data_IF_611511561028
#
_entry.id   IF_611511561028
#
_cell.length_a   1.000
_cell.length_b   1.000
_cell.length_c   1.000
_cell.angle_alpha   90.00
_cell.angle_beta   90.00
_cell.angle_gamma   90.00
#
_symmetry.space_group_name_H-M   'P 1'
#
loop_
_entity.id
_entity.type
_entity.pdbx_description
1 polymer ?
#
# COMPACT_ATOMS: atom_id res chain seq x y z
N UNK A 1 14.85 0.55 14.50
CA UNK A 1 13.67 0.52 14.11
C UNK A 1 13.49 -0.36 12.91
N UNK A 2 11.96 -0.51 12.36
CA UNK A 2 11.60 -1.19 11.33
C UNK A 2 12.21 -0.79 9.67
N UNK A 3 12.16 -1.16 8.91
CA UNK A 3 12.55 -0.83 7.17
C UNK A 3 10.78 -0.88 7.16
N UNK A 4 10.19 0.13 6.74
CA UNK A 4 9.11 0.34 5.94
C UNK A 4 8.71 0.86 4.69
N UNK A 5 8.17 0.35 3.72
CA UNK A 5 7.90 0.74 2.19
C UNK A 5 6.41 1.34 2.14
N UNK A 6 6.29 2.58 2.06
CA UNK A 6 4.95 3.28 1.55
C UNK A 6 5.10 3.51 0.61
N UNK A 7 3.84 2.59 -0.24
CA UNK A 7 3.22 2.87 -1.49
C UNK A 7 2.11 3.62 -1.69
N UNK A 8 2.31 4.93 -2.96
CA UNK A 8 1.50 5.91 -2.87
C UNK A 8 1.35 6.96 -1.27
N UNK A 9 2.47 7.10 -1.38
CA UNK A 9 2.85 7.83 0.26
C UNK A 9 2.12 8.97 0.23
N UNK A 10 2.08 9.77 -0.82
CA UNK A 10 1.24 10.99 -0.77
C UNK A 10 2.40 11.95 -0.32
N UNK A 11 1.97 13.18 0.61
CA UNK A 11 3.06 13.99 1.31
C UNK A 11 3.84 13.47 2.24
N UNK A 12 3.37 12.06 3.14
CA UNK A 12 3.80 11.38 3.78
C UNK A 12 2.92 11.59 5.08
N UNK A 13 2.18 12.47 5.36
CA UNK A 13 1.03 13.07 6.22
C UNK A 13 0.04 12.25 6.34
N UNK A 14 -0.31 11.52 7.29
CA UNK A 14 0.05 11.43 8.83
C UNK A 14 0.92 10.02 8.78
N UNK A 15 1.02 8.91 7.73
CA UNK A 15 1.75 7.51 7.94
C UNK A 15 3.43 7.62 8.17
N UNK A 16 3.54 8.01 7.07
CA UNK A 16 5.10 8.45 6.93
C UNK A 16 5.98 8.92 8.33
N UNK A 17 5.16 9.83 8.36
CA UNK A 17 5.72 10.77 9.68
C UNK A 17 5.33 9.80 10.59
N UNK A 18 4.44 9.20 11.15
CA UNK A 18 4.40 8.27 12.28
C UNK A 18 5.02 7.49 12.65
N UNK A 19 5.89 6.87 11.38
CA UNK A 19 6.77 5.87 11.27
C UNK A 19 8.07 6.17 11.26
N UNK A 20 8.38 7.68 10.75
CA UNK A 20 9.61 8.27 11.29
C UNK A 20 9.95 8.22 12.56
N UNK A 21 8.72 9.18 13.25
CA UNK A 21 8.62 9.42 14.44
C UNK A 21 9.25 8.25 15.72
N UNK A 22 8.80 7.30 15.01
CA UNK A 22 8.86 5.64 15.79
C UNK A 22 10.33 5.39 16.04
N UNK A 23 11.01 6.06 14.98
CA UNK A 23 12.36 5.63 14.35
C UNK A 23 12.63 4.73 13.68
N UNK A 24 11.48 4.64 12.88
CA UNK A 24 11.92 3.64 11.76
C UNK A 24 12.11 4.67 10.15
N UNK A 25 12.70 3.09 9.90
CA UNK A 25 13.18 3.40 8.34
C UNK A 25 12.75 3.62 7.40
N UNK A 26 11.80 4.80 6.54
CA UNK A 26 10.94 4.65 5.77
C UNK A 26 11.00 5.33 4.20
N UNK A 27 10.61 4.39 3.09
CA UNK A 27 11.10 4.63 1.70
C UNK A 27 9.67 4.89 1.30
N UNK A 28 9.19 5.98 0.39
CA UNK A 28 8.22 6.38 0.46
C UNK A 28 8.17 6.45 -1.50
N UNK A 29 7.12 5.98 -1.91
CA UNK A 29 6.78 5.71 -3.18
C UNK A 29 5.56 6.68 -3.95
N UNK A 30 5.91 7.58 -4.53
CA UNK A 30 4.28 8.58 -5.49
C UNK A 30 5.24 8.58 -6.64
N UNK A 31 3.81 8.32 -7.49
CA UNK A 31 4.04 8.94 -9.12
C UNK A 31 3.98 9.87 -9.24
N UNK A 32 3.22 11.01 -8.20
CA UNK A 32 3.42 12.45 -8.40
C UNK A 32 4.56 13.33 -8.52
N UNK A 33 4.89 14.15 -8.88
CA UNK A 33 6.01 14.87 -8.54
C UNK A 33 5.76 15.59 -7.47
N UNK A 34 4.68 16.58 -7.83
CA UNK A 34 4.20 17.19 -6.62
C UNK A 34 4.27 16.63 -5.19
N UNK A 35 3.82 15.83 -4.93
CA UNK A 35 3.98 14.75 -3.70
C UNK A 35 4.99 14.25 -3.34
N UNK A 36 6.07 14.02 -4.03
CA UNK A 36 7.41 13.80 -3.58
C UNK A 36 8.11 15.13 -3.05
N UNK A 37 7.94 15.90 -4.13
CA UNK A 37 8.28 17.39 -3.86
C UNK A 37 7.90 17.93 -1.86
N UNK A 38 6.49 17.96 -1.91
CA UNK A 38 5.73 18.53 -0.73
C UNK A 38 6.60 16.78 0.47
N UNK A 39 6.64 16.04 -0.25
CA UNK A 39 7.17 14.54 1.27
C UNK A 39 8.34 14.84 1.47
N UNK A 40 9.33 15.28 0.74
CA UNK A 40 11.19 15.72 0.87
C UNK A 40 10.61 17.37 1.64
N UNK A 41 9.67 17.99 1.51
CA UNK A 41 9.62 19.64 2.67
C UNK A 41 9.27 18.79 4.21
N UNK A 42 7.94 18.46 3.90
CA UNK A 42 7.42 18.10 5.47
C UNK A 42 7.98 16.98 6.33
N UNK A 43 8.68 15.62 5.27
CA UNK A 43 9.11 14.31 6.24
C UNK A 43 10.44 14.27 5.54
N UNK A 44 11.81 15.11 5.93
CA UNK A 44 12.89 15.09 4.85
C UNK A 44 13.40 13.50 5.04
N UNK A 45 13.38 13.26 6.60
CA UNK A 45 13.86 11.59 6.85
C UNK A 45 13.34 10.30 5.97
N UNK A 46 12.55 10.68 5.34
CA UNK A 46 11.60 9.66 4.43
C UNK A 46 12.76 9.49 3.36
N UNK A 47 13.21 8.29 2.93
CA UNK A 47 13.90 8.28 1.25
C UNK A 47 12.32 8.07 0.13
N UNK A 48 12.44 9.29 -0.43
CA UNK A 48 11.49 9.90 -1.42
C UNK A 48 11.85 9.08 -2.64
N UNK A 49 10.99 8.66 -3.32
CA UNK A 49 10.92 7.77 -4.95
C UNK A 49 9.75 7.93 -5.50
N UNK A 50 10.15 8.75 -6.62
CA UNK A 50 8.93 9.09 -7.33
C UNK A 50 9.22 8.12 -8.53
N UNK A 51 8.08 6.93 -8.27
CA UNK A 51 8.26 5.85 -9.37
C UNK A 51 6.78 4.99 -9.47
N UNK A 52 6.09 5.12 -10.57
CA UNK A 52 4.98 4.04 -10.71
C UNK A 52 5.00 2.68 -10.05
N UNK A 53 4.25 2.57 -8.83
CA UNK A 53 4.47 1.22 -7.82
C UNK A 53 3.93 0.23 -8.98
N UNK A 54 3.37 0.28 -10.09
CA UNK A 54 3.02 -1.07 -10.97
C UNK A 54 4.68 -1.52 -11.84
N UNK A 55 5.36 -1.23 -11.58
CA UNK A 55 6.69 -1.69 -12.53
C UNK A 55 7.87 -1.57 -11.56
N UNK A 56 7.39 -1.27 -10.25
CA UNK A 56 8.80 -1.22 -8.89
C UNK A 56 9.38 -2.12 -8.76
N UNK A 57 10.85 -1.82 -8.77
CA UNK A 57 11.62 -2.98 -8.22
C UNK A 57 12.85 -2.12 -7.35
N UNK A 58 12.94 -2.13 -6.31
CA UNK A 58 13.98 -1.52 -5.40
C UNK A 58 15.02 -2.36 -5.27
N UNK A 59 15.10 -3.56 -5.14
CA UNK A 59 15.91 -4.72 -5.01
C UNK A 59 16.66 -4.71 -3.70
N UNK A 60 15.28 -4.21 -2.78
CA UNK A 60 15.58 -4.73 -1.46
C UNK A 60 14.51 -4.69 -0.75
N UNK A 61 14.47 -5.68 0.60
CA UNK A 61 13.40 -6.37 1.40
C UNK A 61 12.90 -5.22 2.78
N UNK A 62 12.01 -5.27 3.22
CA UNK A 62 11.35 -4.65 4.05
C UNK A 62 10.60 -5.46 5.05
N UNK A 63 9.83 -4.98 6.43
CA UNK A 63 9.46 -5.52 6.97
C UNK A 63 8.19 -5.09 7.53
N UNK A 64 7.73 -3.53 6.57
CA UNK A 64 6.53 -3.52 6.60
C UNK A 64 6.04 -3.05 5.53
N UNK A 65 5.34 -3.46 4.29
CA UNK A 65 4.80 -3.12 3.27
C UNK A 65 2.96 -2.24 3.36
N UNK A 66 3.09 -1.28 2.80
CA UNK A 66 1.93 -0.61 2.95
C UNK A 66 1.22 0.05 1.62
N UNK A 67 0.13 -0.17 1.83
CA UNK A 67 -0.34 0.29 -0.08
C UNK A 67 -2.25 0.90 0.68
N UNK A 68 -2.14 1.93 1.55
CA UNK A 68 -2.95 2.33 2.16
C UNK A 68 -3.67 3.63 1.04
N UNK A 69 -5.06 3.42 0.85
CA UNK A 69 -5.38 4.61 0.54
C UNK A 69 -4.86 4.96 -1.36
N UNK A 70 -4.35 4.02 -1.59
CA UNK A 70 -3.80 3.99 -3.11
C UNK A 70 -3.59 2.57 -4.37
N UNK A 71 -3.65 1.74 -3.33
CA UNK A 71 -4.03 0.77 -3.95
C UNK A 71 -5.04 0.44 -5.31
N UNK A 72 -6.51 1.00 -4.09
CA UNK A 72 -7.97 0.82 -4.89
C UNK A 72 -8.46 1.65 -6.24
N UNK A 73 -7.01 2.38 -6.42
CA UNK A 73 -7.15 3.50 -7.48
C UNK A 73 -6.83 2.35 -8.40
N UNK A 74 -6.32 1.63 -8.44
CA UNK A 74 -5.12 0.70 -9.64
C UNK A 74 -6.89 -0.26 -10.43
N UNK A 75 -6.82 -0.58 -11.24
CA UNK A 75 -7.45 -1.16 -12.14
C UNK A 75 -6.97 -2.69 -11.72
N UNK A 76 -8.18 -3.09 -12.38
CA UNK A 76 -8.28 -5.13 -11.29
C UNK A 76 -6.80 -5.54 -12.13
N UNK A 77 -6.47 -5.67 -13.45
CA UNK A 77 -5.18 -6.22 -13.84
C UNK A 77 -4.07 -5.76 -13.13
N UNK A 78 -3.89 -4.10 -12.79
CA UNK A 78 -2.73 -3.53 -12.53
C UNK A 78 -2.78 -4.43 -10.65
N UNK A 79 -3.71 -4.03 -10.00
CA UNK A 79 -4.02 -4.62 -8.62
C UNK A 79 -3.45 -5.96 -8.19
N UNK A 80 -4.04 -7.05 -9.24
CA UNK A 80 -3.33 -8.35 -9.43
C UNK A 80 -1.87 -8.62 -9.76
N UNK A 81 -1.00 -8.15 -10.10
CA UNK A 81 0.35 -7.26 -11.19
C UNK A 81 1.07 -7.06 -9.81
N UNK A 82 0.42 -5.95 -8.90
CA UNK A 82 0.81 -5.79 -7.57
C UNK A 82 1.17 -6.95 -6.59
N UNK A 83 1.10 -8.50 -6.09
CA UNK A 83 1.05 -8.94 -5.33
C UNK A 83 2.74 -9.47 -5.42
N UNK A 84 3.28 -10.30 -7.04
CA UNK A 84 4.34 -10.39 -6.67
C UNK A 84 5.22 -9.32 -6.69
N UNK A 85 5.24 -7.84 -6.65
CA UNK A 85 5.85 -6.88 -6.46
C UNK A 85 5.53 -6.75 -4.84
N UNK A 86 4.66 -6.66 -4.31
CA UNK A 86 5.03 -6.88 -2.75
C UNK A 86 5.86 -8.24 -2.02
N UNK A 87 5.73 -9.25 -2.54
CA UNK A 87 6.24 -10.55 -2.62
C UNK A 87 7.85 -10.40 -2.67
N UNK A 88 8.15 -9.24 -3.77
CA UNK A 88 9.57 -9.10 -4.11
C UNK A 88 10.41 -8.37 -2.88
N UNK A 89 9.35 -7.51 -2.44
CA UNK A 89 9.91 -6.16 -1.48
C UNK A 89 9.62 -6.81 -0.10
N UNK A 90 9.35 -8.25 0.34
CA UNK A 90 8.84 -8.47 1.56
C UNK A 90 9.84 -9.29 2.15
N UNK A 91 10.54 -9.00 3.31
CA UNK A 91 11.36 -9.93 4.12
C UNK A 91 10.26 -11.32 4.77
N UNK A 92 10.81 -12.77 5.08
CA UNK A 92 10.06 -13.57 5.58
C UNK A 92 9.93 -12.90 6.73
N UNK A 93 8.34 -12.90 7.51
CA UNK A 93 7.75 -12.39 8.36
C UNK A 93 7.52 -11.24 8.49
N UNK A 94 7.24 -10.63 7.61
CA UNK A 94 6.79 -9.24 6.94
C UNK A 94 5.48 -9.36 6.86
N UNK A 95 5.06 -7.92 7.43
CA UNK A 95 3.52 -7.39 7.28
C UNK A 95 3.13 -6.77 6.00
N UNK A 96 2.10 -7.04 5.70
CA UNK A 96 1.86 -6.22 4.44
C UNK A 96 0.10 -5.31 4.25
N UNK A 97 -0.04 -4.35 4.42
CA UNK A 97 -1.48 -4.00 4.85
C UNK A 97 -1.75 -3.15 3.76
N UNK A 98 -3.32 -3.17 3.49
CA UNK A 98 -3.36 -2.54 2.12
C UNK A 98 -5.01 -2.62 2.19
N UNK A 99 -5.56 -1.44 1.48
CA UNK A 99 -6.64 -0.96 1.63
C UNK A 99 -7.78 -1.14 -0.43
N UNK A 100 -8.71 -1.53 0.42
CA UNK A 100 -9.99 -2.65 -0.77
C UNK A 100 -11.22 -1.60 -0.63
N UNK A 101 -12.06 -2.21 -1.80
CA UNK A 101 -13.44 -2.02 -1.11
C UNK A 101 -14.06 -3.53 -0.29
N UNK A 102 -15.16 -3.07 -0.05
CA UNK A 102 -15.65 -4.66 1.05
C UNK A 102 -16.21 -5.59 0.14
N UNK A 103 -16.31 -5.40 -1.28
CA UNK A 103 -16.62 -6.44 -2.54
C UNK A 103 -16.11 -6.52 -3.58
N UNK A 104 -16.64 -6.60 -4.88
CA UNK A 104 -16.21 -6.49 -6.01
C UNK A 104 -17.43 -5.91 -6.74
N UNK A 105 -16.37 -4.21 -7.29
CA UNK A 105 -16.71 -3.28 -7.60
C UNK A 105 -15.79 -2.23 -8.43
N UNK A 106 -16.43 -1.33 -9.31
CA UNK A 106 -15.78 -0.01 -9.40
C UNK A 106 -17.05 1.36 -9.23
N UNK A 107 -16.19 2.31 -8.25
CA UNK A 107 -16.61 3.55 -8.50
C UNK A 107 -16.23 4.59 -8.85
N UNK A 108 -16.88 5.68 -8.92
CA UNK A 108 -16.43 7.01 -9.26
C UNK A 108 -16.80 7.57 -8.30
N UNK A 109 -15.39 7.87 -6.96
CA UNK A 109 -15.44 9.30 -6.10
C UNK A 109 -15.49 10.53 -6.40
N UNK A 110 -14.86 11.05 -5.62
CA UNK A 110 -14.49 12.82 -5.80
C UNK A 110 -13.85 13.02 -4.41
N UNK A 111 -12.52 13.37 -4.92
CA UNK A 111 -11.50 14.28 -3.93
C UNK A 111 -11.18 15.48 -4.24
N UNK A 112 -11.73 16.34 -3.29
CA UNK A 112 -11.76 18.02 -3.70
C UNK A 112 -12.90 18.17 -4.93
N UNK A 113 -12.82 18.76 -5.86
CA UNK A 113 -13.17 18.72 -7.04
C UNK A 113 -13.25 18.22 -8.31
N UNK A 114 -11.98 16.56 -8.56
CA UNK A 114 -11.54 15.76 -9.09
C UNK A 114 -12.04 14.05 -8.95
N UNK A 115 -12.55 13.82 -9.69
CA UNK A 115 -13.67 12.16 -10.20
C UNK A 115 -12.22 11.43 -9.60
N UNK A 116 -12.26 10.09 -8.75
CA UNK A 116 -11.36 9.26 -8.39
C UNK A 116 -12.12 8.19 -8.73
N UNK A 117 -11.35 6.79 -9.46
CA UNK A 117 -11.55 5.83 -9.93
C UNK A 117 -11.21 4.86 -8.51
N UNK A 118 -12.21 4.25 -8.58
CA UNK A 118 -12.03 2.99 -7.36
C UNK A 118 -11.99 1.45 -7.93
N UNK A 119 -10.97 0.81 -7.36
CA UNK A 119 -11.59 -0.67 -8.00
C UNK A 119 -11.20 -1.80 -7.04
N UNK A 120 -12.52 -2.45 -6.64
CA UNK A 120 -11.87 -3.95 -6.00
C UNK A 120 -12.22 -4.84 -6.81
N UNK A 121 -11.39 -6.14 -6.33
CA UNK A 121 -11.86 -7.29 -6.65
C UNK A 121 -12.55 -7.93 -5.47
N UNK A 122 -13.56 -9.08 -5.22
CA UNK A 122 -14.08 -10.28 -4.36
C UNK A 122 -12.61 -10.26 -3.44
N UNK A 123 -13.33 -10.62 -2.22
CA UNK A 123 -12.55 -10.75 -1.02
C UNK A 123 -11.43 -12.32 -1.47
N UNK A 124 -12.29 -13.42 -1.94
CA UNK A 124 -12.01 -14.73 -1.97
C UNK A 124 -10.31 -14.11 -3.15
N UNK A 125 -11.02 -13.65 -4.32
CA UNK A 125 -9.83 -13.09 -5.51
C UNK A 125 -8.49 -12.33 -4.71
N UNK A 126 -8.68 -11.58 -3.44
CA UNK A 126 -7.69 -11.22 -2.74
C UNK A 126 -7.11 -12.43 -1.78
N UNK A 127 -7.88 -12.98 -1.14
CA UNK A 127 -6.94 -14.60 -0.32
C UNK A 127 -6.49 -15.19 -1.51
N UNK A 128 -6.66 -15.83 -2.65
CA UNK A 128 -6.00 -16.37 -3.68
C UNK A 128 -4.36 -16.09 -3.88
N UNK A 129 -4.82 -14.62 -4.38
CA UNK A 129 -3.69 -13.84 -4.63
C UNK A 129 -2.42 -13.62 -3.60
N UNK A 130 -2.86 -13.82 -2.40
CA UNK A 130 -1.97 -13.58 -1.70
C UNK A 130 -1.40 -14.65 -0.98
N UNK A 131 -2.30 -16.50 -1.31
CA UNK A 131 -1.44 -17.10 -0.61
C UNK A 131 -0.71 -17.70 -2.17
N UNK A 132 -1.30 -17.13 -3.14
CA UNK A 132 -0.48 -17.85 -4.37
C UNK A 132 1.27 -16.67 -4.19
N UNK A 133 1.09 -15.93 -3.35
CA UNK A 133 2.60 -14.59 -4.09
C UNK A 133 3.07 -15.26 -2.79
N UNK A 134 3.13 -15.93 -1.01
CA UNK A 134 3.55 -16.32 -0.43
C UNK A 134 3.03 -15.60 0.59
N UNK A 135 2.16 -15.20 0.69
CA UNK A 135 1.31 -14.34 1.77
C UNK A 135 -0.05 -15.16 2.47
N UNK A 136 0.51 -14.66 4.00
CA UNK A 136 -0.46 -15.83 4.78
C UNK A 136 -1.82 -14.64 5.54
N UNK A 137 -2.76 -14.75 4.76
CA UNK A 137 -4.12 -13.78 5.06
C UNK A 137 -4.13 -14.05 7.07
N UNK A 138 -3.79 -12.96 7.14
CA UNK A 138 -4.44 -12.34 9.20
C UNK A 138 -5.47 -12.13 9.18
N UNK A 139 -5.99 -11.29 8.33
CA UNK A 139 -7.25 -11.15 9.00
C UNK A 139 -7.83 -9.97 7.66
N UNK A 140 -8.84 -9.92 7.62
CA UNK A 140 -9.73 -8.73 6.94
C UNK A 140 -10.97 -8.09 7.14
N UNK A 141 -10.61 -6.71 7.45
CA UNK A 141 -12.05 -5.72 7.59
C UNK A 141 -12.36 -5.03 7.08
N UNK A 142 -13.74 -5.29 6.71
CA UNK A 142 -14.17 -4.23 5.89
C UNK A 142 -14.92 -3.14 6.63
N UNK A 143 -14.68 -2.53 5.82
CA UNK A 143 -15.58 -0.94 5.96
C UNK A 143 -15.81 -0.59 7.76
N UNK A 144 -14.21 -0.83 8.23
CA UNK A 144 -13.47 -0.63 9.42
C UNK A 144 -14.13 0.78 10.17
N UNK A 145 -14.66 0.93 11.07
CA UNK A 145 -15.31 2.18 11.12
C UNK A 145 -14.52 2.73 12.28
N UNK A 146 -13.29 2.23 12.86
CA UNK A 146 -12.00 2.76 13.42
C UNK A 146 -10.88 3.17 12.54
N UNK A 147 -11.36 2.89 11.07
CA UNK A 147 -10.34 3.14 10.38
C UNK A 147 -10.92 3.96 9.22
N UNK A 148 -11.50 4.79 9.59
CA UNK A 148 -12.76 5.63 8.55
C UNK A 148 -13.28 5.03 7.60
N UNK A 149 -13.92 4.39 7.93
CA UNK A 149 -15.05 2.74 6.87
C UNK A 149 -14.01 2.03 5.53
N UNK A 150 -12.88 2.53 6.05
CA UNK A 150 -12.08 1.42 5.26
C UNK A 150 -12.20 0.58 5.21
N UNK A 151 -12.11 -0.78 4.24
CA UNK A 151 -11.71 -1.83 4.30
C UNK A 151 -10.29 -2.29 4.37
N UNK A 152 -9.73 -2.76 5.30
CA UNK A 152 -8.20 -3.64 5.35
C UNK A 152 -7.88 -4.65 5.33
N UNK A 153 -6.75 -4.74 4.76
CA UNK A 153 -6.04 -6.28 5.18
C UNK A 153 -4.95 -6.03 5.36
N UNK A 154 -4.66 -7.53 6.30
CA UNK A 154 -3.37 -7.32 6.89
C UNK A 154 -2.77 -8.89 6.48
N UNK A 155 -1.76 -8.96 5.80
CA UNK A 155 -0.84 -10.38 5.72
C UNK A 155 0.38 -10.60 6.14
N UNK A 156 0.57 -11.43 6.15
CA UNK A 156 2.39 -11.88 6.83
C UNK A 156 2.65 -12.69 5.70
N UNK A 157 4.00 -12.14 4.94
CA UNK A 157 4.89 -12.65 3.83
C UNK A 157 5.23 -14.35 4.62
N UNK A 158 5.63 -15.40 4.27
CA UNK A 158 5.59 -17.10 5.04
C UNK A 158 6.94 -17.26 4.22
N UNK A 159 6.80 -16.85 2.31
CA UNK A 159 7.68 -16.94 1.79
C UNK A 159 7.02 -18.12 0.99
N UNK A 160 6.45 -18.92 1.08
CA UNK A 160 6.12 -19.91 0.63
C UNK A 160 5.01 -20.02 -0.79
#
# INVERSE_FOLDING_TARGET
GLRVLDLGCGSGQPIAEWFVRRGDAVTGVDGAAAMIVELRARVPEVHAVRADMRALDLGETYDIILAFNSFFHLGAESQRSMFPIFAAHAATGSRLLFTTGPAHGEAWGTVGQSEVYHMSLAPDAYRDLLAEHGFKDLWFRPEDPDLNGHSVWLAEFTGA
#
